data_IF_801230771664
#
_entry.id   IF_801230771664
#
_cell.length_a   1.000
_cell.length_b   1.000
_cell.length_c   1.000
_cell.angle_alpha   90.00
_cell.angle_beta   90.00
_cell.angle_gamma   90.00
#
_symmetry.space_group_name_H-M   'P 1'
#
loop_
_entity.id
_entity.type
_entity.pdbx_description
1 polymer ?
#
# COMPACT_ATOMS: atom_id res chain seq x y z
N UNK A 1 13.95 25.29 10.73
CA UNK A 1 13.66 24.75 9.97
C UNK A 1 13.58 23.41 10.24
N UNK A 2 12.44 23.05 9.90
CA UNK A 2 11.83 22.19 10.19
C UNK A 2 12.50 20.89 8.91
N UNK A 3 13.02 20.18 9.28
CA UNK A 3 12.82 19.08 8.57
C UNK A 3 11.51 17.92 8.20
N UNK A 4 10.68 18.12 7.78
CA UNK A 4 9.92 17.48 7.22
C UNK A 4 9.57 16.35 6.21
N UNK A 5 10.64 15.42 6.37
CA UNK A 5 10.03 14.11 5.26
C UNK A 5 9.21 14.02 4.44
N UNK A 6 9.27 14.18 3.47
CA UNK A 6 7.97 13.53 2.53
C UNK A 6 7.82 13.10 1.82
N UNK A 7 7.15 11.91 2.04
CA UNK A 7 7.03 10.50 0.93
C UNK A 7 5.98 10.93 0.08
N UNK A 8 6.40 10.49 -1.47
CA UNK A 8 5.36 10.26 -2.16
C UNK A 8 5.34 8.96 -2.85
N UNK A 9 4.08 8.13 -2.65
CA UNK A 9 4.19 6.58 -3.31
C UNK A 9 3.16 6.80 -4.39
N UNK A 10 3.79 5.89 -5.21
CA UNK A 10 2.85 6.01 -6.23
C UNK A 10 2.48 4.45 -6.33
N UNK A 11 1.47 3.75 -6.88
CA UNK A 11 1.06 2.26 -6.98
C UNK A 11 0.41 2.25 -7.95
N UNK A 12 -0.04 1.38 -8.87
CA UNK A 12 -0.81 0.81 -10.17
C UNK A 12 -0.30 -0.34 -10.45
N UNK A 13 -0.77 -0.78 -11.84
CA UNK A 13 -0.13 -2.02 -12.78
C UNK A 13 0.05 -1.47 -14.23
N UNK A 14 0.70 -1.75 -14.21
CA UNK A 14 1.73 -1.64 -15.59
C UNK A 14 1.66 -2.89 -16.78
N UNK A 15 1.61 -3.26 -18.13
CA UNK A 15 1.85 -4.21 -18.69
C UNK A 15 3.66 -3.47 -19.29
N UNK A 16 4.50 -5.09 -19.56
CA UNK A 16 5.99 -4.73 -19.68
C UNK A 16 6.59 -4.37 -21.15
N UNK A 17 4.76 -4.32 -21.85
CA UNK A 17 5.56 -3.08 -22.85
C UNK A 17 4.87 -1.86 -23.36
N UNK A 18 4.80 -1.48 -21.94
CA UNK A 18 4.50 0.27 -21.56
C UNK A 18 5.55 0.53 -20.70
N UNK A 19 6.90 -0.05 -20.51
CA UNK A 19 7.58 0.63 -20.13
C UNK A 19 9.22 0.50 -20.62
N UNK A 20 9.69 1.61 -21.36
CA UNK A 20 10.18 2.21 -22.33
C UNK A 20 11.98 1.15 -21.90
N UNK A 21 12.47 1.35 -23.05
CA UNK A 21 14.22 0.81 -22.93
C UNK A 21 14.54 1.66 -22.09
N UNK A 22 14.66 2.53 -21.71
CA UNK A 22 15.23 3.59 -20.65
C UNK A 22 15.10 3.37 -19.31
N UNK A 23 13.78 2.53 -18.68
CA UNK A 23 12.94 2.43 -18.17
C UNK A 23 12.02 3.16 -17.33
N UNK A 24 11.38 3.73 -18.26
CA UNK A 24 10.21 4.62 -17.95
C UNK A 24 9.44 4.18 -18.38
N UNK A 25 8.15 4.88 -17.46
CA UNK A 25 6.74 4.61 -17.66
C UNK A 25 5.87 5.94 -17.54
N UNK A 26 5.60 6.54 -18.93
CA UNK A 26 4.33 7.39 -18.79
C UNK A 26 3.21 7.50 -18.01
N UNK A 27 2.81 8.40 -17.72
CA UNK A 27 1.58 8.61 -16.38
C UNK A 27 0.23 7.68 -17.07
N UNK A 28 -0.19 8.17 -18.70
CA UNK A 28 -0.98 7.48 -18.98
C UNK A 28 -1.01 5.77 -19.53
N UNK A 29 -0.02 5.33 -18.48
CA UNK A 29 0.29 3.96 -18.49
C UNK A 29 0.33 3.44 -17.82
N UNK A 30 -0.08 3.91 -16.53
CA UNK A 30 -0.46 3.45 -15.32
C UNK A 30 -2.05 3.12 -15.31
N UNK A 31 -2.31 2.08 -15.20
CA UNK A 31 -3.61 1.33 -14.94
C UNK A 31 -3.96 1.79 -12.90
N UNK A 32 -5.34 2.45 -12.76
CA UNK A 32 -5.77 2.41 -11.21
C UNK A 32 -4.47 3.28 -11.03
N UNK A 33 -3.92 4.22 -11.64
CA UNK A 33 -2.76 4.45 -10.36
C UNK A 33 -3.32 5.33 -9.00
N UNK A 34 -2.91 5.26 -7.85
CA UNK A 34 -2.82 5.64 -6.35
C UNK A 34 -1.99 6.23 -6.01
N UNK A 35 -1.71 7.44 -6.28
CA UNK A 35 -1.00 8.68 -5.53
C UNK A 35 -1.33 8.90 -4.05
N UNK A 36 -0.06 8.83 -3.04
CA UNK A 36 -0.56 8.92 -1.46
C UNK A 36 0.88 9.95 -1.30
N UNK A 37 0.16 11.44 -0.45
CA UNK A 37 1.31 12.07 -0.21
C UNK A 37 1.28 12.23 1.41
N UNK A 38 2.32 11.74 1.95
CA UNK A 38 2.16 11.73 3.51
C UNK A 38 3.83 11.51 4.29
N UNK A 39 3.60 12.54 5.24
CA UNK A 39 5.08 12.66 6.15
C UNK A 39 4.81 10.88 6.66
N UNK A 40 6.11 10.80 6.96
CA UNK A 40 5.92 8.67 7.72
C UNK A 40 5.04 8.76 8.85
N UNK A 41 4.41 8.14 8.98
CA UNK A 41 2.98 7.97 9.55
C UNK A 41 2.18 7.12 8.78
N UNK A 42 2.20 5.83 9.28
CA UNK A 42 1.57 4.32 9.13
C UNK A 42 0.40 4.66 8.20
N UNK A 43 0.53 4.00 6.85
CA UNK A 43 -0.82 3.48 6.84
C UNK A 43 0.03 2.09 5.61
N UNK A 44 0.24 0.82 6.72
CA UNK A 44 0.70 -0.37 6.02
C UNK A 44 -1.21 -0.83 5.65
N UNK A 45 -1.58 -0.67 4.29
CA UNK A 45 -3.19 -1.43 4.35
C UNK A 45 -2.54 -2.90 4.74
N UNK A 46 -2.22 -3.45 5.52
CA UNK A 46 -2.35 -4.55 5.82
C UNK A 46 -3.32 -4.94 7.13
N UNK A 47 -4.69 -4.88 7.13
CA UNK A 47 -5.57 -5.46 8.28
C UNK A 47 -5.25 -6.96 8.15
N UNK A 48 -4.63 -7.23 9.72
CA UNK A 48 -5.10 -8.42 10.03
C UNK A 48 -5.84 -8.74 11.01
N UNK A 49 -6.72 -10.04 11.26
CA UNK A 49 -7.82 -9.29 11.64
C UNK A 49 -7.58 -9.82 13.52
N UNK A 50 -8.62 -9.33 14.30
CA UNK A 50 -8.46 -9.58 15.38
C UNK A 50 -8.21 -10.69 16.29
N UNK A 51 -7.31 -10.70 17.14
CA UNK A 51 -6.81 -12.00 17.70
C UNK A 51 -7.97 -12.52 18.93
N UNK A 52 -9.42 -12.31 18.72
CA UNK A 52 -10.25 -12.73 19.35
C UNK A 52 -10.71 -13.52 19.17
N UNK A 53 -10.44 -14.63 18.31
CA UNK A 53 -11.42 -15.55 18.17
C UNK A 53 -11.28 -17.20 18.28
N UNK A 54 -9.86 -17.09 19.18
CA UNK A 54 -9.31 -18.17 19.76
C UNK A 54 -9.81 -18.32 20.89
N UNK A 55 -10.15 -17.20 22.14
CA UNK A 55 -10.74 -17.33 23.40
C UNK A 55 -11.94 -18.10 23.21
N UNK A 56 -12.84 -17.69 22.76
CA UNK A 56 -14.28 -17.96 22.11
C UNK A 56 -14.45 -19.70 22.46
N UNK A 57 -13.70 -20.47 21.75
CA UNK A 57 -13.44 -21.74 21.37
C UNK A 57 -12.85 -22.35 22.84
N UNK A 58 -12.53 -21.69 23.52
CA UNK A 58 -11.78 -22.27 25.31
C UNK A 58 -12.48 -22.11 26.02
N UNK A 59 -13.97 -21.00 26.16
CA UNK A 59 -14.47 -21.19 27.33
C UNK A 59 -16.12 -21.52 26.76
N UNK A 60 -16.52 -21.80 25.85
CA UNK A 60 -17.82 -22.34 25.26
C UNK A 60 -17.53 -24.27 24.77
N UNK A 61 -17.12 -25.13 25.75
CA UNK A 61 -16.83 -26.25 24.69
C UNK A 61 -18.67 -27.30 25.08
N UNK A 62 -19.46 -26.72 24.67
CA UNK A 62 -21.22 -27.43 25.18
C UNK A 62 -21.90 -26.19 23.61
#
# INVERSE_FOLDING_TARGET
VNNELRELIVSGYIRPEDISRRNEIDYDRIAGARISYGGRGQISQMQQPRYGQQLADILLPF
#
